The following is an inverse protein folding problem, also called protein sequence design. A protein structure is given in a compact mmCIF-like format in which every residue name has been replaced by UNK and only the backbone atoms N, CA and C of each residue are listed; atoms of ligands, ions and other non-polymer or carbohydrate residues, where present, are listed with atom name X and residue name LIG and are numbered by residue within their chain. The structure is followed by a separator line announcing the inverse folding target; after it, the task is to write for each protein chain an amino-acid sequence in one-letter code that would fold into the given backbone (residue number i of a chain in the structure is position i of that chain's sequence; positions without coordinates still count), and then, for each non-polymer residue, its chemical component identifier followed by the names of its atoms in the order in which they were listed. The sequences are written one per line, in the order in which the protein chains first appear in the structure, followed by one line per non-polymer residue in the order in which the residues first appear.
data_IF_731032752831
#
_entry.id   IF_731032752831
#
_cell.length_a   1.000
_cell.length_b   1.000
_cell.length_c   1.000
_cell.angle_alpha   90.00
_cell.angle_beta   90.00
_cell.angle_gamma   90.00
#
_symmetry.space_group_name_H-M   'P 1'
#
loop_
_entity.id
_entity.type
_entity.pdbx_description
1 polymer ?
#
# COMPACT_ATOMS: atom_id res chain seq x y z
N UNK A 1 2.74 43.14 -14.85
CA UNK A 1 1.96 43.81 -13.88
C UNK A 1 0.71 42.46 -13.39
N UNK A 2 1.15 41.69 -13.90
CA UNK A 2 0.61 40.15 -13.50
C UNK A 2 0.96 39.78 -12.80
N UNK A 3 2.13 39.72 -12.45
CA UNK A 3 2.96 39.26 -11.95
C UNK A 3 2.97 39.46 -9.94
N UNK A 4 1.50 40.12 -10.20
CA UNK A 4 1.22 40.41 -9.04
C UNK A 4 0.63 39.49 -8.52
N UNK A 5 -0.09 38.79 -8.49
CA UNK A 5 -0.58 37.83 -7.93
C UNK A 5 0.29 36.54 -7.29
N UNK A 6 1.66 36.64 -7.81
CA UNK A 6 2.16 35.28 -7.46
C UNK A 6 2.95 36.02 -6.09
N UNK A 7 3.65 36.92 -6.03
CA UNK A 7 4.50 37.55 -5.20
C UNK A 7 4.08 37.36 -3.98
N UNK A 8 2.71 37.71 -3.89
CA UNK A 8 2.10 37.66 -2.77
C UNK A 8 1.69 36.28 -1.77
N UNK A 9 1.94 34.97 -2.70
CA UNK A 9 1.76 33.76 -2.06
C UNK A 9 2.94 33.62 -1.20
N UNK A 10 4.07 34.29 -1.61
CA UNK A 10 5.27 34.01 -0.99
C UNK A 10 5.21 34.08 0.64
N UNK A 11 5.15 35.56 0.92
CA UNK A 11 5.14 36.15 2.16
C UNK A 11 4.19 35.49 3.38
N UNK A 12 2.87 34.96 2.57
CA UNK A 12 2.17 34.40 3.66
C UNK A 12 2.72 32.58 3.83
N UNK A 13 3.27 32.31 3.55
CA UNK A 13 3.96 30.93 3.96
C UNK A 13 5.39 31.38 4.44
N UNK A 14 5.87 32.43 4.38
CA UNK A 14 7.11 32.78 5.19
C UNK A 14 6.63 33.13 6.44
N UNK A 15 5.26 33.89 6.65
CA UNK A 15 4.75 34.38 8.09
C UNK A 15 4.27 33.20 8.53
N UNK A 16 3.84 32.26 8.05
CA UNK A 16 3.23 30.64 8.95
C UNK A 16 4.61 30.50 9.18
N UNK A 17 5.72 30.23 8.73
CA UNK A 17 6.99 29.56 9.49
C UNK A 17 7.40 30.77 10.48
N UNK A 18 7.07 32.07 10.19
CA UNK A 18 7.96 33.26 11.56
C UNK A 18 6.99 32.59 12.76
N UNK A 19 5.69 32.37 12.37
CA UNK A 19 4.77 32.01 14.12
C UNK A 19 5.96 31.12 14.67
N UNK A 20 6.36 30.28 14.14
CA UNK A 20 7.38 29.93 14.76
C UNK A 20 7.80 30.81 15.95
N UNK A 21 8.01 31.89 15.70
CA UNK A 21 7.63 33.04 16.88
C UNK A 21 7.13 32.86 18.11
N UNK A 22 6.45 32.10 17.82
CA UNK A 22 5.58 31.91 18.99
C UNK A 22 6.57 31.17 19.96
N UNK A 23 7.57 30.66 19.49
CA UNK A 23 8.58 30.42 20.69
C UNK A 23 8.68 30.65 21.64
N UNK A 24 8.93 32.71 20.72
CA UNK A 24 9.49 33.43 21.89
C UNK A 24 8.60 33.12 23.30
N UNK A 25 7.22 32.91 23.19
CA UNK A 25 5.84 32.94 24.25
C UNK A 25 6.41 32.08 25.66
N UNK A 26 6.89 31.13 25.13
CA UNK A 26 7.08 29.90 25.95
C UNK A 26 7.94 29.99 26.79
N UNK A 27 9.06 30.49 26.25
CA UNK A 27 10.28 30.81 27.63
C UNK A 27 10.39 31.10 28.42
N UNK A 28 8.86 31.85 29.40
CA UNK A 28 8.61 32.70 30.41
C UNK A 28 8.40 31.52 31.05
N UNK A 29 7.16 30.59 30.87
CA UNK A 29 6.88 29.17 31.38
C UNK A 29 7.84 28.29 31.63
N UNK A 30 8.22 28.37 32.44
CA UNK A 30 9.33 27.68 32.53
C UNK A 30 8.65 26.35 33.70
N UNK A 31 7.50 26.67 33.84
CA UNK A 31 6.74 25.31 34.75
C UNK A 31 7.25 23.80 34.03
N UNK A 32 7.90 23.82 35.23
CA UNK A 32 7.57 22.03 35.43
C UNK A 32 6.92 21.41 34.14
N UNK A 33 7.61 21.71 32.54
CA UNK A 33 7.02 20.88 31.59
C UNK A 33 7.10 19.62 32.10
N UNK A 34 6.00 18.87 32.10
CA UNK A 34 6.05 17.11 32.18
C UNK A 34 6.07 17.35 30.44
N UNK A 35 7.62 16.75 29.86
CA UNK A 35 8.09 16.39 28.50
C UNK A 35 6.98 15.71 28.17
N UNK A 36 5.49 15.91 27.84
CA UNK A 36 5.09 14.74 26.88
C UNK A 36 5.75 14.80 25.54
N UNK A 37 6.73 13.94 25.46
CA UNK A 37 6.69 13.71 23.97
C UNK A 37 6.01 12.48 23.40
N UNK A 38 4.93 13.45 22.75
CA UNK A 38 3.88 13.34 22.07
C UNK A 38 4.77 12.29 20.81
N UNK A 39 4.96 10.67 20.93
CA UNK A 39 5.69 9.59 20.40
C UNK A 39 4.70 9.82 18.95
N UNK A 40 4.86 10.76 18.37
CA UNK A 40 4.55 10.98 16.69
C UNK A 40 4.90 9.47 16.23
N UNK A 41 3.51 8.39 16.59
CA UNK A 41 3.74 7.77 15.52
C UNK A 41 3.57 8.27 14.30
N UNK A 42 4.26 7.89 13.57
CA UNK A 42 4.15 8.62 12.06
C UNK A 42 3.58 7.24 11.24
N UNK A 43 1.83 7.79 11.01
CA UNK A 43 1.04 6.54 10.84
C UNK A 43 1.87 6.76 9.11
N UNK A 44 2.58 5.18 9.24
CA UNK A 44 3.14 5.13 7.75
C UNK A 44 2.07 4.59 6.79
N UNK A 45 1.78 5.03 5.92
CA UNK A 45 0.88 4.82 4.89
C UNK A 45 0.78 3.48 4.58
N UNK A 46 -0.45 2.73 4.35
CA UNK A 46 0.18 1.34 3.99
C UNK A 46 0.40 1.74 2.62
N UNK A 47 0.94 0.67 2.28
CA UNK A 47 1.72 0.27 1.02
C UNK A 47 0.25 -0.41 -0.26
N UNK A 48 0.68 0.63 -1.35
CA UNK A 48 -1.38 0.59 -1.88
C UNK A 48 -1.21 -0.69 -2.77
N UNK A 49 -0.37 -1.77 -2.24
CA UNK A 49 -0.87 -3.21 -2.84
C UNK A 49 -1.21 -3.85 -1.63
N UNK A 50 -1.49 -3.46 -0.21
CA UNK A 50 -1.98 -4.02 0.91
C UNK A 50 -3.65 -3.47 0.56
N UNK A 51 -4.47 -4.70 0.46
CA UNK A 51 -5.63 -4.68 0.30
C UNK A 51 -6.45 -5.76 0.08
N UNK A 52 -7.68 -5.75 -0.85
CA UNK A 52 -8.54 -7.06 -0.71
C UNK A 52 -7.87 -6.65 -2.69
N UNK A 53 -8.34 -7.65 -3.34
CA UNK A 53 -8.04 -8.11 -4.55
C UNK A 53 -8.73 -8.80 -5.31
N UNK A 54 -9.89 -8.44 -6.44
CA UNK A 54 -10.42 -9.10 -7.21
C UNK A 54 -10.01 -10.01 -8.11
N UNK A 55 -9.47 -11.35 -7.71
CA UNK A 55 -9.14 -12.34 -9.33
C UNK A 55 -9.99 -12.45 -10.23
N UNK A 56 -9.31 -12.38 -11.35
CA UNK A 56 -10.29 -12.75 -12.45
C UNK A 56 -9.48 -14.06 -13.38
N UNK A 57 -10.40 -14.40 -14.13
CA UNK A 57 -9.62 -16.13 -15.22
C UNK A 57 -11.09 -15.70 -16.06
N UNK A 58 -10.06 -15.76 -17.29
CA UNK A 58 -11.20 -15.78 -18.51
C UNK A 58 -12.75 -14.29 -18.37
N UNK A 59 -11.78 -13.22 -17.96
CA UNK A 59 -12.99 -11.92 -17.54
C UNK A 59 -13.97 -12.60 -16.13
N UNK A 60 -14.29 -13.60 -16.32
CA UNK A 60 -14.60 -14.01 -14.77
C UNK A 60 -14.04 -13.88 -13.49
N UNK A 61 -14.49 -13.38 -12.12
CA UNK A 61 -14.63 -13.00 -11.40
C UNK A 61 -14.07 -14.72 -10.84
N UNK A 62 -13.08 -14.94 -10.12
CA UNK A 62 -13.11 -16.14 -8.86
C UNK A 62 -12.82 -16.06 -7.83
N UNK A 63 -12.02 -15.47 -7.55
CA UNK A 63 -11.37 -15.44 -5.90
C UNK A 63 -11.29 -13.46 -5.02
N UNK A 64 -11.35 -13.65 -4.25
CA UNK A 64 -10.73 -12.28 -3.24
C UNK A 64 -9.51 -12.30 -2.64
N UNK A 65 -8.63 -12.08 -3.07
CA UNK A 65 -6.86 -12.06 -2.22
C UNK A 65 -6.82 -11.07 -1.75
N UNK A 66 -6.91 -11.23 -0.16
CA UNK A 66 -6.14 -10.12 0.73
C UNK A 66 -4.66 -9.98 1.04
N UNK A 67 -3.98 -8.76 0.36
CA UNK A 67 -2.66 -9.06 0.53
C UNK A 67 -2.61 -7.96 1.92
N UNK A 68 -1.38 -8.60 2.76
CA UNK A 68 -0.76 -7.42 3.63
C UNK A 68 0.71 -8.03 4.08
N UNK A 69 0.85 -6.61 4.67
CA UNK A 69 2.38 -6.31 4.57
C UNK A 69 2.43 -6.90 6.34
N UNK A 70 4.00 -8.08 6.01
CA UNK A 70 4.42 -8.30 7.48
C UNK A 70 6.43 -7.79 6.91
N UNK A 71 6.52 -7.02 7.94
CA UNK A 71 7.65 -6.45 8.00
C UNK A 71 7.89 -5.67 6.55
N UNK A 72 9.29 -6.17 5.70
CA UNK A 72 9.75 -6.01 4.46
C UNK A 72 8.56 -6.74 3.15
N UNK A 73 8.28 -7.17 3.57
CA UNK A 73 7.43 -8.36 2.42
C UNK A 73 6.01 -8.39 2.88
N UNK A 74 5.11 -8.88 1.66
CA UNK A 74 3.52 -8.54 1.47
C UNK A 74 3.14 -10.35 1.48
N UNK A 75 2.23 -10.78 1.57
CA UNK A 75 1.45 -11.85 1.23
C UNK A 75 0.09 -11.77 0.75
N UNK A 76 0.05 -12.59 0.21
CA UNK A 76 -1.48 -12.54 -0.19
C UNK A 76 -2.29 -14.45 0.05
N UNK A 77 -3.67 -13.77 0.88
CA UNK A 77 -4.44 -15.04 1.27
C UNK A 77 -5.57 -14.57 0.46
N UNK A 78 -6.70 -16.20 0.14
CA UNK A 78 -7.57 -16.02 -0.09
C UNK A 78 -8.44 -15.97 0.89
N UNK A 79 -9.49 -15.06 0.45
CA UNK A 79 -10.53 -14.73 1.53
C UNK A 79 -12.00 -15.17 1.32
N UNK A 80 -12.28 -14.98 -0.05
CA UNK A 80 -13.29 -15.33 -0.60
C UNK A 80 -13.39 -16.38 -1.89
N UNK A 81 -13.94 -16.61 -2.11
CA UNK A 81 -14.59 -17.38 -3.57
C UNK A 81 -15.30 -17.44 -4.12
N UNK A 82 -15.52 -16.72 -4.99
CA UNK A 82 -17.03 -16.66 -6.15
C UNK A 82 -16.98 -17.68 -6.83
N UNK A 83 -16.85 -19.30 -6.71
CA UNK A 83 -17.22 -20.11 -6.94
C UNK A 83 -16.91 -21.11 -6.46
N UNK A 84 -17.55 -22.13 -6.29
CA UNK A 84 -17.85 -23.71 -5.34
C UNK A 84 -16.28 -24.01 -5.29
N UNK A 85 -15.50 -24.20 -6.10
CA UNK A 85 -13.96 -24.41 -6.45
C UNK A 85 -13.05 -23.40 -6.01
N UNK A 86 -13.63 -22.24 -5.78
CA UNK A 86 -12.76 -21.47 -5.41
C UNK A 86 -13.02 -20.86 -3.76
N UNK A 87 -14.18 -21.45 -3.32
CA UNK A 87 -14.43 -21.11 -1.98
C UNK A 87 -13.44 -22.40 -0.85
N UNK A 88 -13.61 -23.54 -1.81
CA UNK A 88 -12.44 -24.70 -1.21
C UNK A 88 -11.02 -24.11 -1.21
N UNK A 89 -10.69 -23.18 -1.39
CA UNK A 89 -9.17 -22.77 -1.11
C UNK A 89 -9.00 -21.19 -0.33
N UNK A 90 -9.83 -20.95 -0.26
CA UNK A 90 -10.50 -19.68 0.87
C UNK A 90 -9.67 -20.12 2.38
N UNK A 91 -8.38 -19.05 2.63
CA UNK A 91 -7.53 -19.20 3.70
C UNK A 91 -6.51 -20.03 2.95
N UNK A 92 -6.17 -20.02 2.06
CA UNK A 92 -5.06 -20.80 1.26
C UNK A 92 -3.95 -19.44 0.91
N UNK A 93 -2.92 -19.40 1.13
CA UNK A 93 -1.67 -18.39 0.73
C UNK A 93 -1.43 -18.65 -0.84
N UNK A 94 -1.49 -17.45 -1.50
CA UNK A 94 -1.13 -17.38 -3.26
C UNK A 94 -0.12 -16.96 -3.50
N UNK A 95 0.13 -15.77 -2.37
CA UNK A 95 1.74 -15.28 -2.45
C UNK A 95 2.39 -14.96 -1.70
N UNK A 96 3.96 -14.79 -1.21
CA UNK A 96 4.61 -15.08 -0.33
C UNK A 96 6.03 -14.26 -1.12
N UNK A 97 6.24 -13.78 0.18
CA UNK A 97 7.97 -13.01 -0.08
C UNK A 97 7.72 -12.07 -0.96
N UNK A 98 6.75 -11.35 -1.34
CA UNK A 98 6.51 -10.33 -2.02
C UNK A 98 7.42 -8.92 -1.62
N UNK A 99 8.35 -8.73 -2.41
CA UNK A 99 9.18 -7.36 -1.91
C UNK A 99 8.92 -5.92 -3.04
N UNK A 100 9.01 -4.95 -2.95
CA UNK A 100 8.83 -3.72 -3.58
C UNK A 100 9.75 -3.77 -4.33
N UNK A 101 10.06 -3.63 -5.28
CA UNK A 101 10.95 -2.77 -6.39
C UNK A 101 11.49 -1.67 -6.68
N UNK A 102 9.95 -0.61 -6.13
CA UNK A 102 10.09 0.23 -6.49
C UNK A 102 9.33 1.17 -7.64
N UNK A 103 9.02 1.33 -8.04
CA UNK A 103 7.92 2.03 -9.28
C UNK A 103 6.64 1.48 -9.78
N UNK A 104 5.47 1.17 -8.19
CA UNK A 104 5.04 0.55 -8.68
C UNK A 104 5.17 -0.97 -8.97
N UNK A 105 6.15 -1.83 -8.86
CA UNK A 105 7.25 -3.23 -9.19
C UNK A 105 7.46 -3.79 -7.76
N UNK A 106 6.68 -4.95 -7.92
CA UNK A 106 6.95 -6.15 -6.96
C UNK A 106 7.21 -7.76 -7.29
N UNK A 107 8.34 -8.20 -6.35
CA UNK A 107 8.35 -9.32 -6.69
C UNK A 107 8.42 -10.74 -6.25
N UNK A 108 7.99 -11.76 -6.35
CA UNK A 108 7.73 -12.74 -5.05
C UNK A 108 7.45 -13.93 -5.53
N UNK A 109 6.66 -14.82 -4.87
CA UNK A 109 5.77 -16.39 -5.09
C UNK A 109 5.02 -16.20 -5.27
N UNK A 110 3.83 -16.46 -6.53
CA UNK A 110 2.99 -16.71 -6.68
C UNK A 110 2.66 -18.05 -6.47
N UNK A 111 1.60 -18.80 -5.31
CA UNK A 111 1.09 -20.40 -5.69
C UNK A 111 -0.22 -20.22 -6.05
N UNK A 112 -0.57 -20.91 -6.60
CA UNK A 112 -1.92 -21.35 -6.94
C UNK A 112 -1.77 -22.71 -6.29
N UNK A 113 -2.79 -22.92 -5.84
CA UNK A 113 -3.42 -24.01 -4.88
C UNK A 113 -3.63 -25.44 -5.74
N UNK A 114 -3.68 -25.35 -7.17
CA UNK A 114 -3.82 -26.01 -7.96
C UNK A 114 -2.61 -26.82 -8.29
N UNK A 115 -1.81 -25.92 -8.12
CA UNK A 115 -0.24 -26.81 -9.04
C UNK A 115 0.91 -27.33 -7.76
N UNK A 116 0.41 -26.75 -6.53
CA UNK A 116 1.37 -27.09 -5.22
C UNK A 116 2.41 -26.74 -5.04
N UNK A 117 3.01 -26.15 -6.12
CA UNK A 117 4.58 -25.26 -5.95
C UNK A 117 4.27 -23.65 -5.84
N UNK A 118 4.87 -23.01 -5.58
CA UNK A 118 5.72 -21.56 -5.39
C UNK A 118 6.38 -21.44 -6.89
N UNK A 119 6.01 -20.48 -7.73
CA UNK A 119 6.60 -19.97 -8.96
C UNK A 119 6.80 -18.36 -8.71
N UNK A 120 8.08 -17.70 -9.20
CA UNK A 120 8.93 -16.71 -9.32
C UNK A 120 7.35 -16.28 -10.02
N UNK A 121 7.23 -14.67 -9.15
CA UNK A 121 6.12 -13.71 -9.95
C UNK A 121 6.47 -12.44 -9.75
N UNK A 122 6.65 -11.83 -11.18
CA UNK A 122 6.40 -10.34 -11.02
C UNK A 122 5.14 -9.62 -11.02
N UNK A 123 4.79 -8.65 -10.36
CA UNK A 123 3.89 -7.90 -9.64
C UNK A 123 4.16 -6.57 -10.23
N UNK A 124 2.98 -5.86 -11.36
CA UNK A 124 3.34 -4.36 -11.42
C UNK A 124 1.64 -3.92 -10.90
N UNK A 125 1.68 -2.86 -10.47
CA UNK A 125 0.71 -2.28 -9.65
C UNK A 125 0.12 -0.89 -10.28
N UNK A 126 -0.87 -0.44 -11.00
CA UNK A 126 -0.96 0.61 -11.36
C UNK A 126 -2.41 1.00 -11.24
N UNK A 127 -2.54 1.78 -10.14
CA UNK A 127 -3.72 2.56 -9.51
C UNK A 127 -4.30 1.51 -8.87
N UNK A 128 -5.46 0.80 -9.45
CA UNK A 128 -6.27 -0.16 -8.88
C UNK A 128 -6.40 -1.16 -9.84
N UNK A 129 -5.36 -1.44 -9.92
CA UNK A 129 -4.70 -2.65 -11.25
C UNK A 129 -3.80 -3.23 -10.48
N UNK A 130 -4.23 -4.63 -10.13
CA UNK A 130 -2.49 -5.45 -10.43
C UNK A 130 -2.09 -6.03 -10.67
N UNK A 131 -1.17 -6.72 -11.92
CA UNK A 131 -1.13 -7.39 -12.77
C UNK A 131 0.07 -8.12 -12.40
N UNK A 132 -0.06 -9.77 -12.36
CA UNK A 132 0.42 -11.14 -11.56
C UNK A 132 1.17 -11.64 -13.29
N UNK A 133 2.37 -11.63 -13.58
CA UNK A 133 2.96 -12.32 -14.21
C UNK A 133 3.59 -13.80 -13.73
N UNK A 134 3.28 -14.67 -14.54
CA UNK A 134 3.91 -15.67 -14.15
C UNK A 134 4.47 -16.48 -15.09
N UNK A 135 5.99 -16.79 -15.38
CA UNK A 135 6.65 -17.25 -16.25
C UNK A 135 5.98 -18.66 -16.76
N UNK A 136 5.93 -19.03 -17.61
CA UNK A 136 5.20 -20.36 -18.45
C UNK A 136 3.52 -20.47 -17.47
N UNK A 137 3.19 -19.61 -17.08
CA UNK A 137 1.31 -19.94 -16.37
C UNK A 137 0.90 -18.71 -17.06
N UNK A 138 1.72 -17.55 -17.76
CA UNK A 138 0.66 -16.30 -18.08
C UNK A 138 0.49 -15.40 -17.11
N UNK A 139 -0.15 -14.08 -17.11
CA UNK A 139 -0.72 -13.45 -16.82
C UNK A 139 -1.92 -12.99 -16.16
N UNK A 140 -1.98 -12.36 -14.95
CA UNK A 140 -3.23 -12.31 -14.47
C UNK A 140 -3.74 -11.08 -14.34
N UNK A 141 -4.86 -10.41 -14.10
CA UNK A 141 -5.09 -9.11 -13.41
C UNK A 141 -6.09 -9.40 -13.03
N UNK A 142 -5.50 -8.38 -11.30
CA UNK A 142 -6.63 -8.15 -10.51
C UNK A 142 -6.96 -6.83 -10.15
N UNK A 143 -8.15 -6.58 -9.98
CA UNK A 143 -8.81 -5.40 -9.26
C UNK A 143 -9.15 -5.12 -7.69
N UNK A 144 -8.74 -4.14 -7.58
CA UNK A 144 -8.90 -3.70 -5.68
C UNK A 144 -10.25 -3.41 -5.34
N UNK A 145 -10.57 -3.80 -4.76
CA UNK A 145 -11.95 -4.00 -4.35
C UNK A 145 -12.14 -3.20 -2.63
N UNK A 146 -10.55 -3.28 -1.75
CA UNK A 146 -10.47 -2.61 -0.78
C UNK A 146 -9.02 -2.22 -0.04
#
# INVERSE_FOLDING_TARGET
MIVNGTASHFPYFLQCATEGTVMKISLKSISVGVALSTLSVAAMAADPIVGTWQTYEDNQPKAQVQISQTGATFTGKIVAGNTEKAKSFVGKTVLTNVKAKGNGKYAGKAKDPRWGLGLGADISLSGSTLTLSVPVKGTQTWKKIK
#
